data_IF_377548754381
#
_entry.id   IF_377548754381
#
_cell.length_a   1.000
_cell.length_b   1.000
_cell.length_c   1.000
_cell.angle_alpha   90.00
_cell.angle_beta   90.00
_cell.angle_gamma   90.00
#
_symmetry.space_group_name_H-M   'P 1'
#
loop_
_entity.id
_entity.type
_entity.pdbx_description
1 polymer ?
#
# COMPACT_ATOMS: atom_id res chain seq x y z
N UNK A 1 38.82 -43.86 -12.56
CA UNK A 1 37.74 -43.81 -11.66
C UNK A 1 37.65 -42.59 -10.48
N UNK A 2 36.44 -42.08 -10.26
CA UNK A 2 36.37 -41.18 -9.15
C UNK A 2 36.76 -41.02 -8.27
N UNK A 3 37.37 -40.28 -7.70
CA UNK A 3 38.19 -39.76 -6.14
C UNK A 3 37.35 -40.36 -5.00
N UNK A 4 37.67 -40.64 -3.89
CA UNK A 4 36.63 -40.94 -2.93
C UNK A 4 36.42 -39.70 -1.94
N UNK A 5 35.01 -39.60 -1.70
CA UNK A 5 34.25 -38.38 -1.46
C UNK A 5 34.48 -38.47 0.30
N UNK A 6 35.02 -37.13 0.38
CA UNK A 6 34.47 -37.39 2.23
C UNK A 6 33.66 -37.21 2.90
N UNK A 7 33.18 -37.67 3.98
CA UNK A 7 32.22 -37.88 4.90
C UNK A 7 31.55 -36.43 4.83
N UNK A 8 30.55 -36.12 4.77
CA UNK A 8 29.63 -34.83 4.97
C UNK A 8 29.81 -33.81 3.87
N UNK A 9 30.80 -33.98 2.83
CA UNK A 9 30.75 -33.17 1.77
C UNK A 9 29.83 -32.85 0.49
N UNK A 10 28.50 -34.16 1.03
CA UNK A 10 27.60 -34.53 -0.17
C UNK A 10 26.31 -34.89 0.93
N UNK A 11 25.22 -34.60 -0.24
CA UNK A 11 23.73 -35.19 0.65
C UNK A 11 23.21 -34.20 1.57
N UNK A 12 22.84 -34.60 2.61
CA UNK A 12 22.18 -33.98 3.70
C UNK A 12 22.70 -33.28 4.20
N UNK A 13 24.25 -33.19 4.42
CA UNK A 13 25.12 -32.83 5.12
C UNK A 13 25.26 -30.91 4.45
N UNK A 14 25.24 -31.59 2.97
CA UNK A 14 25.57 -30.14 2.06
C UNK A 14 23.95 -29.22 2.04
N UNK A 15 22.98 -30.06 2.17
CA UNK A 15 21.74 -29.56 1.51
C UNK A 15 21.22 -28.39 2.98
N UNK A 16 21.80 -29.13 4.09
CA UNK A 16 21.27 -28.58 5.29
C UNK A 16 22.08 -27.04 5.92
N UNK A 17 21.69 -26.29 6.67
CA UNK A 17 23.18 -25.44 7.92
C UNK A 17 22.23 -25.22 8.82
N UNK A 18 22.88 -25.91 10.21
CA UNK A 18 22.29 -25.32 11.48
C UNK A 18 22.27 -23.44 11.57
N UNK A 19 20.94 -23.38 12.04
CA UNK A 19 21.02 -22.13 13.24
C UNK A 19 21.98 -21.41 13.70
N UNK A 20 22.91 -21.91 14.20
CA UNK A 20 24.45 -20.90 14.54
C UNK A 20 25.45 -21.07 13.29
N UNK A 21 25.90 -21.97 12.44
CA UNK A 21 25.86 -21.47 11.25
C UNK A 21 25.60 -21.16 10.40
N UNK A 22 24.37 -21.03 10.09
CA UNK A 22 23.92 -19.48 8.95
C UNK A 22 24.44 -18.31 9.56
N UNK A 23 24.07 -18.21 11.12
CA UNK A 23 24.41 -16.55 11.64
C UNK A 23 25.85 -16.15 11.18
N UNK A 24 26.85 -17.23 11.55
CA UNK A 24 28.47 -17.11 11.94
C UNK A 24 28.47 -16.78 9.91
N UNK A 25 27.54 -17.64 9.14
CA UNK A 25 28.26 -17.66 7.62
C UNK A 25 27.80 -16.13 7.00
N UNK A 26 26.39 -15.56 7.77
CA UNK A 26 25.84 -13.97 6.96
C UNK A 26 26.72 -13.02 7.60
N UNK A 27 27.49 -13.17 9.27
CA UNK A 27 27.79 -12.12 9.86
C UNK A 27 26.58 -10.94 10.52
N UNK A 28 25.55 -11.41 10.80
CA UNK A 28 24.76 -11.32 11.72
C UNK A 28 24.46 -11.47 13.17
N UNK A 29 23.34 -10.82 13.42
CA UNK A 29 22.77 -11.19 15.29
C UNK A 29 21.74 -12.24 14.69
N UNK A 30 21.93 -12.69 15.78
CA UNK A 30 20.00 -13.39 16.27
C UNK A 30 19.08 -12.77 15.87
N UNK A 31 19.01 -11.45 16.26
CA UNK A 31 17.52 -10.67 15.98
C UNK A 31 17.68 -10.28 14.59
N UNK A 32 18.83 -9.86 14.44
CA UNK A 32 19.20 -9.45 12.52
C UNK A 32 18.54 -10.95 11.62
N UNK A 33 19.15 -11.66 12.06
CA UNK A 33 19.38 -13.04 11.37
C UNK A 33 17.51 -13.43 11.14
N UNK A 34 16.21 -13.24 12.33
CA UNK A 34 15.40 -13.64 12.53
C UNK A 34 14.45 -13.21 11.46
N UNK A 35 14.94 -11.48 12.02
CA UNK A 35 14.05 -10.58 10.96
C UNK A 35 14.08 -10.84 9.66
N UNK A 36 15.51 -10.53 8.96
CA UNK A 36 15.69 -11.19 7.61
C UNK A 36 15.05 -12.60 7.39
N UNK A 37 14.91 -13.61 7.58
CA UNK A 37 14.37 -14.57 7.40
C UNK A 37 12.95 -14.50 7.27
N UNK A 38 12.52 -13.61 8.24
CA UNK A 38 10.49 -13.14 8.26
C UNK A 38 10.68 -12.64 6.74
N UNK A 39 11.16 -11.34 6.91
CA UNK A 39 11.07 -10.40 5.77
C UNK A 39 10.68 -11.06 4.21
N UNK A 40 12.13 -12.24 4.30
CA UNK A 40 12.40 -13.04 2.77
C UNK A 40 11.47 -14.34 2.64
N UNK A 41 10.76 -14.88 4.00
CA UNK A 41 9.68 -16.35 4.06
C UNK A 41 10.87 -17.39 3.60
N UNK A 42 11.85 -17.23 4.56
CA UNK A 42 12.56 -18.19 4.58
C UNK A 42 12.29 -19.20 6.03
N UNK A 43 11.84 -20.28 6.10
CA UNK A 43 11.53 -20.93 7.02
C UNK A 43 12.41 -22.36 7.48
N UNK A 44 12.30 -22.73 8.56
CA UNK A 44 13.23 -23.32 9.53
C UNK A 44 12.64 -24.82 9.20
N UNK A 45 13.44 -26.48 8.35
CA UNK A 45 13.31 -27.29 7.48
C UNK A 45 13.25 -28.27 8.10
N UNK A 46 12.85 -29.30 8.56
CA UNK A 46 13.21 -30.93 8.90
C UNK A 46 13.84 -31.81 7.96
N UNK A 47 15.53 -32.29 8.50
CA UNK A 47 15.57 -33.07 7.21
C UNK A 47 15.42 -34.71 7.54
N UNK A 48 15.25 -34.89 6.61
CA UNK A 48 14.52 -36.86 6.62
C UNK A 48 15.42 -37.07 7.50
N UNK A 49 16.86 -36.67 7.31
CA UNK A 49 18.21 -37.79 7.83
C UNK A 49 18.97 -36.80 9.09
N UNK A 50 17.91 -36.53 9.85
CA UNK A 50 18.58 -35.85 11.67
C UNK A 50 20.20 -36.06 11.59
N UNK A 51 20.79 -37.40 12.31
CA UNK A 51 21.94 -37.76 11.78
C UNK A 51 22.88 -37.24 11.09
N UNK A 52 22.51 -37.36 9.66
CA UNK A 52 23.70 -37.14 8.75
C UNK A 52 23.92 -35.56 8.57
N UNK A 53 22.40 -35.08 8.39
CA UNK A 53 22.84 -33.57 8.60
C UNK A 53 23.31 -32.82 9.60
N UNK A 54 23.57 -33.40 11.07
CA UNK A 54 24.25 -32.87 11.63
C UNK A 54 25.28 -33.64 11.94
N UNK A 55 25.64 -34.06 11.00
CA UNK A 55 27.32 -34.51 11.27
C UNK A 55 27.71 -35.61 12.45
N UNK A 56 26.53 -36.69 12.19
CA UNK A 56 26.32 -37.72 13.43
C UNK A 56 25.48 -37.79 14.67
N UNK A 57 25.13 -36.26 14.84
CA UNK A 57 24.60 -35.69 16.03
C UNK A 57 23.16 -36.09 16.23
N UNK A 58 22.08 -36.57 17.25
CA UNK A 58 20.78 -36.41 17.15
C UNK A 58 20.21 -35.10 17.72
N UNK A 59 21.01 -34.45 18.58
CA UNK A 59 20.08 -32.99 19.16
C UNK A 59 19.42 -32.45 18.55
N UNK A 60 18.60 -31.77 18.96
CA UNK A 60 16.97 -30.98 18.15
C UNK A 60 18.09 -29.76 18.11
N UNK A 61 18.04 -29.35 16.65
CA UNK A 61 18.70 -28.46 15.97
C UNK A 61 17.69 -27.39 15.20
N UNK A 62 17.71 -26.30 14.71
CA UNK A 62 16.59 -25.88 13.47
C UNK A 62 17.64 -25.90 12.71
N UNK A 63 17.41 -26.69 11.41
CA UNK A 63 17.85 -26.64 10.03
C UNK A 63 17.45 -25.31 8.71
N UNK A 64 18.54 -24.68 8.16
CA UNK A 64 17.66 -23.78 6.95
C UNK A 64 18.68 -24.77 5.57
N UNK A 65 17.61 -24.78 4.60
CA UNK A 65 18.59 -24.83 3.51
C UNK A 65 19.53 -24.16 3.25
N UNK A 66 20.82 -24.87 2.55
CA UNK A 66 21.65 -23.95 2.71
C UNK A 66 21.81 -23.19 1.55
N UNK A 67 20.85 -23.32 0.12
CA UNK A 67 20.81 -22.69 -0.97
C UNK A 67 20.01 -20.98 -0.67
N UNK A 68 18.86 -21.38 0.57
CA UNK A 68 18.36 -20.24 0.99
C UNK A 68 19.48 -19.13 1.70
N UNK A 69 20.40 -19.95 2.52
CA UNK A 69 21.03 -18.87 3.30
C UNK A 69 22.18 -18.02 2.04
N UNK A 70 22.42 -18.55 1.04
CA UNK A 70 23.51 -18.35 0.69
C UNK A 70 22.36 -17.23 -0.51
N UNK A 71 21.20 -17.20 -1.32
CA UNK A 71 20.49 -16.17 -1.25
C UNK A 71 19.99 -15.31 -0.12
N UNK A 72 20.70 -15.35 0.89
CA UNK A 72 20.14 -14.42 2.02
C UNK A 72 21.56 -13.38 1.58
N UNK A 73 22.50 -13.75 1.51
CA UNK A 73 23.93 -13.44 1.54
C UNK A 73 24.02 -11.89 0.11
N UNK A 74 22.91 -12.28 -0.43
CA UNK A 74 22.75 -11.38 -1.93
C UNK A 74 22.31 -10.18 -1.48
N UNK A 75 21.19 -10.48 -0.39
CA UNK A 75 20.23 -9.26 -0.32
C UNK A 75 20.84 -8.33 0.01
N UNK A 76 19.75 -6.54 -0.41
CA UNK A 76 20.17 -5.57 -0.24
C UNK A 76 20.01 -5.33 1.07
N UNK A 77 19.26 -5.62 2.02
CA UNK A 77 18.62 -5.33 3.19
C UNK A 77 19.64 -6.00 4.42
N UNK A 78 20.88 -6.85 4.12
CA UNK A 78 21.71 -7.14 4.75
C UNK A 78 23.05 -5.69 4.76
N UNK A 79 23.18 -5.28 3.84
CA UNK A 79 23.95 -4.66 3.82
C UNK A 79 23.31 -3.08 4.47
N UNK A 80 21.98 -2.23 4.56
CA UNK A 80 21.39 -1.59 5.25
C UNK A 80 21.32 -1.99 6.35
N UNK A 81 21.40 -3.01 7.40
CA UNK A 81 21.55 -3.45 8.70
C UNK A 81 22.73 -3.12 9.12
N UNK A 82 23.62 -3.44 8.64
CA UNK A 82 25.08 -3.14 8.60
C UNK A 82 25.57 -1.56 8.52
N UNK A 83 24.56 -1.21 8.15
CA UNK A 83 25.39 0.12 7.94
C UNK A 83 24.16 0.95 8.91
N UNK A 84 23.14 0.66 9.83
CA UNK A 84 22.31 0.80 10.37
C UNK A 84 23.16 0.67 12.14
N UNK A 85 24.32 -0.79 11.86
CA UNK A 85 24.59 -1.03 12.87
C UNK A 85 25.94 -0.02 13.37
N UNK A 86 26.66 0.20 11.97
CA UNK A 86 27.95 1.09 12.05
C UNK A 86 27.53 2.78 12.59
N UNK A 87 25.96 3.05 12.21
CA UNK A 87 25.26 4.49 12.77
C UNK A 87 25.03 4.42 14.63
N UNK A 88 24.23 3.13 15.08
CA UNK A 88 24.44 2.78 15.88
C UNK A 88 25.24 3.21 16.94
N UNK A 89 26.49 2.91 16.37
CA UNK A 89 27.83 2.96 17.02
C UNK A 89 28.44 4.30 17.06
N UNK A 90 28.13 5.35 15.70
CA UNK A 90 28.56 6.37 15.82
C UNK A 90 27.87 7.33 16.87
N UNK A 91 26.58 7.18 16.43
CA UNK A 91 25.77 7.85 17.84
C UNK A 91 26.01 7.56 19.02
N UNK A 92 26.50 6.00 19.39
CA UNK A 92 26.86 6.23 20.81
C UNK A 92 28.26 6.75 21.56
N UNK A 93 29.03 6.99 19.84
CA UNK A 93 29.75 7.78 20.25
C UNK A 93 29.81 9.20 20.54
N UNK A 94 29.05 9.85 19.60
CA UNK A 94 29.08 11.27 19.95
C UNK A 94 28.11 11.55 20.76
N UNK A 95 27.13 10.77 21.42
CA UNK A 95 26.48 10.84 22.92
C UNK A 95 27.21 10.75 23.71
N UNK A 96 28.34 9.73 24.26
CA UNK A 96 29.59 9.50 24.89
C UNK A 96 30.34 10.24 25.09
N UNK A 97 30.34 11.41 24.18
CA UNK A 97 31.76 12.57 23.88
C UNK A 97 31.15 14.11 24.31
N UNK A 98 29.49 13.81 25.15
CA UNK A 98 28.49 14.62 24.73
C UNK A 98 28.69 15.41 23.29
N UNK A 99 28.85 15.17 22.23
CA UNK A 99 28.64 16.24 21.18
C UNK A 99 27.29 16.33 20.55
N UNK A 100 26.47 16.95 20.71
CA UNK A 100 24.73 16.57 20.83
C UNK A 100 24.55 17.31 19.62
N UNK A 101 25.30 18.18 18.72
CA UNK A 101 25.11 18.56 17.22
C UNK A 101 25.33 17.36 16.07
N UNK A 102 26.55 16.76 16.41
CA UNK A 102 26.70 15.43 15.43
C UNK A 102 25.69 14.77 15.92
N UNK A 103 25.54 14.42 17.09
CA UNK A 103 24.16 13.67 17.68
C UNK A 103 23.01 13.57 17.04
N UNK A 104 22.78 15.05 16.58
CA UNK A 104 21.58 15.42 16.02
C UNK A 104 21.41 15.18 14.50
N UNK A 105 22.50 15.95 14.11
CA UNK A 105 22.93 15.88 12.69
C UNK A 105 22.67 14.10 11.95
N UNK A 106 23.59 13.36 12.93
CA UNK A 106 23.25 11.67 12.67
C UNK A 106 22.07 11.38 12.46
N UNK A 107 21.52 11.65 13.56
CA UNK A 107 19.84 11.15 14.08
C UNK A 107 19.14 11.53 12.92
N UNK A 108 19.00 12.86 12.19
CA UNK A 108 18.14 12.82 10.69
C UNK A 108 18.87 12.42 9.70
N UNK A 109 20.23 12.01 9.77
CA UNK A 109 20.78 10.87 8.78
C UNK A 109 20.45 9.89 8.71
N UNK A 110 19.62 8.89 9.56
CA UNK A 110 19.09 7.48 9.94
C UNK A 110 18.98 6.56 8.82
N UNK A 111 19.88 5.84 8.37
CA UNK A 111 19.82 4.42 7.18
C UNK A 111 18.39 3.97 7.67
N UNK A 112 17.71 4.16 6.19
CA UNK A 112 16.17 3.50 6.64
C UNK A 112 16.22 3.07 5.60
N UNK A 113 16.09 1.26 5.30
CA UNK A 113 15.27 0.36 4.57
C UNK A 113 14.32 0.16 4.35
N UNK A 114 13.74 -0.19 2.76
CA UNK A 114 12.80 -0.26 2.41
C UNK A 114 12.30 -1.62 1.66
N UNK A 115 10.90 -2.01 1.90
CA UNK A 115 10.66 -3.30 1.85
C UNK A 115 10.36 -3.94 0.22
N UNK A 116 10.31 -2.80 -0.38
CA UNK A 116 9.46 -2.62 -1.86
C UNK A 116 9.71 -3.73 -2.98
N UNK A 117 11.28 -3.96 -2.65
CA UNK A 117 12.04 -5.04 -3.81
C UNK A 117 11.17 -6.67 -3.31
N UNK A 118 11.42 -6.65 -1.65
CA UNK A 118 10.88 -8.02 -1.39
C UNK A 118 9.77 -8.22 -1.75
N UNK A 119 8.68 -7.17 -1.35
CA UNK A 119 7.29 -7.49 -1.62
C UNK A 119 6.75 -7.64 -3.27
N UNK A 120 7.51 -6.96 -4.11
CA UNK A 120 7.44 -7.64 -5.78
C UNK A 120 8.04 -8.87 -6.12
N UNK A 121 9.62 -9.34 -5.23
CA UNK A 121 9.99 -10.47 -5.43
C UNK A 121 8.99 -11.64 -5.16
N UNK A 122 8.00 -11.77 -4.10
CA UNK A 122 7.54 -12.63 -3.18
C UNK A 122 6.36 -12.41 -3.84
N UNK A 123 5.77 -11.28 -4.31
CA UNK A 123 4.57 -11.40 -5.47
C UNK A 123 4.46 -10.42 -6.81
N UNK A 124 4.64 -11.69 -7.63
CA UNK A 124 5.03 -11.12 -9.19
C UNK A 124 3.63 -10.80 -9.75
N UNK A 125 2.56 -11.43 -9.77
CA UNK A 125 1.73 -10.95 -9.74
C UNK A 125 0.60 -10.26 -9.02
N UNK A 126 -0.44 -9.50 -9.11
CA UNK A 126 -1.23 -9.00 -8.06
C UNK A 126 -2.40 -10.06 -7.53
N UNK A 127 -2.50 -10.73 -7.95
CA UNK A 127 -3.23 -11.48 -7.58
C UNK A 127 -2.89 -12.40 -6.34
N UNK A 128 -1.62 -12.96 -7.03
CA UNK A 128 -0.81 -13.34 -5.69
C UNK A 128 -1.06 -12.78 -4.31
N UNK A 129 -0.41 -11.64 -4.48
CA UNK A 129 -0.47 -10.80 -3.13
C UNK A 129 -2.14 -10.73 -2.41
N UNK A 130 -3.22 -10.79 -3.25
CA UNK A 130 -4.32 -10.87 -2.85
C UNK A 130 -4.68 -11.59 -1.85
N UNK A 131 -4.29 -13.23 -2.58
CA UNK A 131 -4.55 -14.11 -2.04
C UNK A 131 -4.09 -14.70 -0.73
N UNK A 132 -3.09 -13.64 -0.23
CA UNK A 132 -2.15 -13.94 0.53
C UNK A 132 -2.53 -12.58 1.78
N UNK A 133 -3.03 -11.77 1.14
CA UNK A 133 -3.83 -10.44 2.04
C UNK A 133 -4.74 -10.90 3.39
N UNK A 134 -5.03 -12.09 3.29
CA UNK A 134 -6.13 -12.54 4.62
C UNK A 134 -5.41 -12.61 5.91
N UNK A 135 -4.28 -13.05 6.15
CA UNK A 135 -3.02 -12.99 7.67
C UNK A 135 -2.73 -11.45 7.57
N UNK A 136 -2.58 -10.76 7.06
CA UNK A 136 -2.30 -8.98 6.77
C UNK A 136 -3.35 -8.18 7.53
N UNK A 137 -4.61 -8.47 6.83
CA UNK A 137 -5.53 -8.14 7.35
C UNK A 137 -5.97 -8.20 8.77
N UNK A 138 -5.57 -9.82 8.97
CA UNK A 138 -6.28 -10.14 10.41
C UNK A 138 -4.92 -9.61 11.18
N UNK A 139 -3.88 -9.99 11.03
CA UNK A 139 -2.87 -8.96 12.19
C UNK A 139 -2.49 -7.50 12.30
N UNK A 140 -3.28 -6.70 11.19
CA UNK A 140 -3.63 -4.96 11.39
C UNK A 140 -4.27 -4.77 12.06
N UNK A 141 -5.83 -5.52 12.18
CA UNK A 141 -7.10 -5.23 12.61
C UNK A 141 -6.64 -5.58 14.13
N UNK A 142 -5.44 -6.85 14.39
CA UNK A 142 -4.86 -7.07 16.12
C UNK A 142 -4.48 -5.64 16.63
N UNK A 143 -3.27 -5.47 15.83
CA UNK A 143 -2.51 -4.20 16.22
C UNK A 143 -3.50 -3.13 16.37
N UNK A 144 -4.17 -2.53 15.58
CA UNK A 144 -5.16 -1.50 15.61
C UNK A 144 -6.53 -1.93 17.18
N UNK A 145 -6.33 -2.60 17.36
CA UNK A 145 -7.18 -3.09 18.70
C UNK A 145 -6.32 -3.25 19.76
N UNK A 146 -4.84 -3.37 20.16
CA UNK A 146 -3.99 -3.31 20.99
C UNK A 146 -4.08 -2.36 21.51
N UNK A 147 -3.33 -1.73 23.29
CA UNK A 147 -3.49 -0.91 24.05
C UNK A 147 -1.58 -0.63 23.43
N UNK A 148 -1.22 1.01 23.59
CA UNK A 148 -0.11 0.92 23.63
C UNK A 148 1.11 0.39 24.60
N UNK A 149 1.85 -0.18 24.21
CA UNK A 149 2.81 -0.59 24.98
C UNK A 149 4.38 -0.45 25.05
N UNK A 150 5.41 -0.63 25.93
CA UNK A 150 6.49 0.06 25.72
C UNK A 150 7.02 -1.01 24.59
N UNK A 151 6.75 -1.81 24.17
CA UNK A 151 7.19 -2.95 23.02
C UNK A 151 6.94 -2.20 21.89
N UNK A 152 5.51 -1.71 21.76
CA UNK A 152 4.84 -1.68 20.45
C UNK A 152 4.62 0.03 20.42
N UNK A 153 5.19 0.47 19.34
CA UNK A 153 5.12 1.95 19.39
C UNK A 153 4.13 2.57 18.75
N UNK A 154 3.41 3.73 19.61
CA UNK A 154 2.32 4.02 18.85
C UNK A 154 2.04 4.82 17.57
N UNK A 155 3.23 5.16 16.85
CA UNK A 155 3.57 5.02 15.52
C UNK A 155 2.36 4.26 14.76
N UNK A 156 3.15 3.01 15.08
CA UNK A 156 2.74 1.72 13.87
C UNK A 156 1.01 1.54 14.08
N UNK A 157 0.59 1.44 15.58
CA UNK A 157 -0.76 1.16 15.99
C UNK A 157 -1.31 2.67 14.92
N UNK A 158 -0.83 3.91 14.84
CA UNK A 158 -1.46 4.57 14.64
C UNK A 158 -2.06 4.33 12.81
N UNK A 159 -0.61 3.63 12.44
CA UNK A 159 -0.75 3.57 11.05
C UNK A 159 -1.33 1.87 10.67
N UNK A 160 -1.74 1.05 11.55
CA UNK A 160 -2.78 -0.17 11.45
C UNK A 160 -4.06 0.47 11.67
N UNK A 161 -4.40 1.56 12.23
CA UNK A 161 -5.56 2.13 12.69
C UNK A 161 -6.16 2.38 11.24
N UNK A 162 -5.24 3.27 10.54
CA UNK A 162 -5.09 4.19 9.41
C UNK A 162 -5.46 3.04 8.02
N UNK A 163 -4.85 2.08 8.39
CA UNK A 163 -4.90 1.02 7.12
C UNK A 163 -5.84 -0.12 7.14
N UNK A 164 -6.42 -0.39 8.96
CA UNK A 164 -7.63 -1.13 8.73
C UNK A 164 -8.76 -0.24 8.49
N UNK A 165 -9.14 0.85 8.40
CA UNK A 165 -9.93 1.87 8.11
C UNK A 165 -10.12 2.12 6.33
N UNK A 166 -9.16 2.21 6.41
CA UNK A 166 -8.77 1.92 4.52
C UNK A 166 -9.14 1.01 3.90
N UNK A 167 -9.21 0.06 4.25
CA UNK A 167 -9.57 -1.27 4.37
C UNK A 167 -11.26 -1.38 4.00
N UNK A 168 -11.85 -0.90 5.25
CA UNK A 168 -13.28 -0.81 5.41
C UNK A 168 -13.84 -0.12 4.73
N UNK A 169 -13.10 1.07 4.39
CA UNK A 169 -13.66 2.19 3.21
C UNK A 169 -13.96 1.93 1.98
N UNK A 170 -12.81 1.12 1.11
CA UNK A 170 -12.69 0.41 -0.02
C UNK A 170 -13.84 -0.98 0.06
N UNK A 171 -14.04 -1.55 0.81
CA UNK A 171 -15.21 -2.09 1.00
C UNK A 171 -16.75 -1.87 0.89
N UNK A 172 -16.50 -0.70 1.62
CA UNK A 172 -17.81 -0.41 1.73
C UNK A 172 -18.25 0.85 0.27
N UNK A 173 -17.16 1.29 -0.22
CA UNK A 173 -17.15 1.64 -1.53
C UNK A 173 -17.63 1.13 -2.67
N UNK A 174 -17.24 -0.01 -2.37
CA UNK A 174 -16.97 -1.03 -3.52
C UNK A 174 -18.33 -2.05 -3.76
N UNK A 175 -19.08 -2.14 -2.26
CA UNK A 175 -20.22 -3.49 -1.46
C UNK A 175 -19.90 -4.71 -1.79
N UNK A 176 -18.14 -4.84 -1.53
CA UNK A 176 -17.66 -6.59 -2.10
C UNK A 176 -18.15 -7.03 -0.85
N UNK A 177 -18.79 -7.16 0.22
CA UNK A 177 -18.44 -8.00 1.63
C UNK A 177 -20.00 -9.03 1.28
N UNK A 178 -19.33 -10.27 1.48
CA UNK A 178 -20.63 -11.36 1.14
C UNK A 178 -21.27 -12.34 1.91
N UNK A 179 -20.32 -12.58 3.09
CA UNK A 179 -20.60 -13.02 4.84
C UNK A 179 -19.83 -12.30 5.47
N UNK A 180 -20.78 -12.94 6.76
CA UNK A 180 -20.13 -12.33 8.05
C UNK A 180 -20.49 -13.08 9.27
N UNK A 181 -19.89 -13.77 10.02
CA UNK A 181 -19.65 -14.40 11.04
C UNK A 181 -19.44 -13.67 12.35
N UNK A 182 -19.90 -14.13 13.27
CA UNK A 182 -19.98 -13.56 14.49
C UNK A 182 -19.25 -15.02 15.60
N UNK A 183 -18.08 -14.74 16.21
CA UNK A 183 -17.64 -16.17 17.11
C UNK A 183 -17.44 -15.08 18.37
N UNK A 184 -16.93 -16.08 19.16
CA UNK A 184 -16.56 -16.24 20.65
C UNK A 184 -15.09 -15.00 20.06
N UNK A 185 -14.24 -15.71 19.32
CA UNK A 185 -13.25 -15.30 19.11
C UNK A 185 -13.01 -13.07 18.95
N UNK A 186 -14.08 -13.16 17.78
CA UNK A 186 -14.41 -11.97 17.28
C UNK A 186 -14.97 -12.23 16.08
N UNK A 187 -14.79 -11.18 14.89
CA UNK A 187 -16.19 -11.50 13.25
C UNK A 187 -15.43 -11.75 12.56
N UNK A 188 -15.68 -12.64 11.66
CA UNK A 188 -14.75 -12.61 10.88
C UNK A 188 -15.89 -11.94 9.42
N UNK A 189 -15.12 -11.64 8.83
CA UNK A 189 -15.65 -11.16 7.58
C UNK A 189 -15.17 -11.90 6.08
N UNK A 190 -16.15 -11.91 5.28
CA UNK A 190 -15.75 -12.33 3.80
C UNK A 190 -16.53 -11.63 2.97
N UNK A 191 -14.68 -10.73 2.00
CA UNK A 191 -15.38 -10.09 0.87
C UNK A 191 -14.61 -10.71 -0.59
N UNK A 192 -15.54 -10.74 -1.83
CA UNK A 192 -14.65 -10.83 -2.47
C UNK A 192 -14.74 -9.83 -3.48
N UNK A 193 -13.65 -9.56 -3.77
CA UNK A 193 -12.41 -8.94 -4.69
C UNK A 193 -11.76 -9.20 -5.79
N UNK A 194 -11.66 -8.84 -7.22
CA UNK A 194 -11.35 -9.12 -8.34
C UNK A 194 -11.58 -10.84 -8.07
N UNK A 195 -12.75 -11.54 -7.94
CA UNK A 195 -12.44 -12.89 -8.10
C UNK A 195 -12.02 -13.66 -7.16
N UNK A 196 -11.36 -13.03 -6.16
CA UNK A 196 -10.66 -13.81 -5.38
C UNK A 196 -11.52 -13.29 -3.86
N UNK A 197 -11.89 -14.38 -3.04
CA UNK A 197 -12.66 -14.57 -1.46
C UNK A 197 -11.70 -14.23 -0.41
N UNK A 198 -12.08 -12.93 -0.05
CA UNK A 198 -10.38 -12.22 1.29
C UNK A 198 -11.71 -12.48 2.66
N UNK A 199 -11.04 -13.49 3.47
CA UNK A 199 -11.54 -13.85 5.05
C UNK A 199 -10.23 -13.21 6.08
N UNK A 200 -11.02 -12.15 6.66
CA UNK A 200 -10.45 -11.91 7.89
C UNK A 200 -11.25 -11.92 9.27
N UNK A 201 -10.24 -11.67 9.97
CA UNK A 201 -11.23 -11.79 11.41
C UNK A 201 -10.52 -10.52 12.11
N UNK A 202 -11.75 -9.47 12.24
CA UNK A 202 -11.96 -8.21 13.35
C UNK A 202 -11.86 -8.74 14.68
N UNK A 203 -10.79 -8.73 16.01
CA UNK A 203 -11.43 -9.01 17.48
C UNK A 203 -12.24 -7.51 17.31
N UNK A 204 -12.78 -8.34 18.78
CA UNK A 204 -14.14 -7.15 19.77
C UNK A 204 -13.07 -6.09 20.01
N UNK A 205 -13.39 -5.12 20.35
CA UNK A 205 -12.75 -3.95 20.93
C UNK A 205 -12.26 -4.49 22.74
N UNK A 206 -12.27 -5.00 22.94
CA UNK A 206 -11.69 -5.31 24.17
C UNK A 206 -10.17 -4.75 24.52
N UNK A 207 -9.56 -4.17 25.33
CA UNK A 207 -8.63 -3.49 26.31
C UNK A 207 -8.01 -5.30 26.55
N UNK A 208 -6.98 -5.93 25.58
CA UNK A 208 -6.68 -7.22 26.36
C UNK A 208 -5.11 -6.45 26.09
N UNK A 209 -3.93 -7.26 27.56
CA UNK A 209 -2.60 -7.03 27.82
C UNK A 209 -2.26 -8.33 26.78
N UNK A 210 -0.93 -7.46 26.07
CA UNK A 210 -0.12 -9.07 25.69
C UNK A 210 0.95 -9.62 26.42
N UNK A 211 0.28 -11.29 26.13
CA UNK A 211 1.05 -11.81 27.04
C UNK A 211 2.14 -12.26 26.92
N UNK A 212 2.87 -12.14 28.52
CA UNK A 212 4.73 -12.31 28.26
C UNK A 212 5.51 -13.69 26.95
N UNK A 213 4.89 -14.35 27.27
CA UNK A 213 4.79 -15.22 26.27
C UNK A 213 4.79 -15.11 24.47
N UNK A 214 4.67 -14.06 24.50
CA UNK A 214 4.79 -13.83 22.83
C UNK A 214 5.97 -12.86 22.53
N UNK A 215 6.77 -13.44 21.62
CA UNK A 215 7.76 -12.21 21.62
C UNK A 215 6.90 -11.41 20.08
N UNK A 216 6.75 -10.31 21.01
CA UNK A 216 6.67 -9.04 20.10
C UNK A 216 7.58 -8.36 19.15
N UNK A 217 8.74 -8.92 19.58
CA UNK A 217 10.12 -8.34 18.12
C UNK A 217 9.38 -8.95 17.14
N UNK A 218 9.26 -10.27 17.25
CA UNK A 218 8.79 -11.14 15.97
C UNK A 218 7.63 -10.76 15.18
N UNK A 219 6.43 -10.02 15.90
CA UNK A 219 5.25 -9.73 15.57
C UNK A 219 5.46 -8.27 14.77
N UNK A 220 6.14 -7.24 15.42
CA UNK A 220 6.18 -6.52 14.75
C UNK A 220 7.12 -6.22 13.35
N UNK A 221 7.65 -7.51 12.92
CA UNK A 221 8.60 -7.46 11.51
C UNK A 221 7.56 -7.76 10.54
N UNK A 222 6.66 -8.71 11.23
CA UNK A 222 5.65 -9.50 10.28
C UNK A 222 4.44 -8.19 9.98
N UNK A 223 4.49 -7.41 11.26
CA UNK A 223 3.18 -5.94 10.80
C UNK A 223 4.16 -5.29 9.63
N UNK A 224 5.63 -4.95 9.93
CA UNK A 224 5.84 -4.06 8.85
C UNK A 224 6.10 -4.75 7.56
N UNK A 225 6.16 -6.00 7.45
CA UNK A 225 6.22 -6.36 5.97
C UNK A 225 4.54 -6.27 5.36
N UNK A 226 3.30 -6.66 6.55
CA UNK A 226 2.26 -6.56 5.79
C UNK A 226 2.12 -5.39 5.74
N UNK A 227 2.71 -3.55 6.51
CA UNK A 227 1.89 -2.75 6.03
C UNK A 227 2.67 -2.16 4.54
N UNK A 228 3.52 -2.85 4.08
CA UNK A 228 4.06 -2.34 3.13
C UNK A 228 3.04 -3.35 2.33
N UNK A 229 3.03 -4.77 2.32
CA UNK A 229 2.13 -5.11 1.49
C UNK A 229 0.75 -4.52 1.16
N UNK A 230 -0.04 -4.29 2.13
CA UNK A 230 -0.91 -3.54 2.17
C UNK A 230 -0.85 -2.02 0.94
N UNK A 231 -0.11 -1.34 2.17
CA UNK A 231 0.38 -0.21 1.10
C UNK A 231 -0.12 -0.74 -0.28
N UNK A 232 1.01 -1.55 -1.32
CA UNK A 232 0.36 -1.59 -2.15
C UNK A 232 -0.48 -2.12 -3.27
N UNK A 233 -1.14 -2.96 -2.13
CA UNK A 233 -2.36 -3.35 -2.69
C UNK A 233 -3.55 -2.51 -2.69
N UNK A 234 -4.05 -1.39 -1.81
CA UNK A 234 -4.38 -0.62 -1.52
C UNK A 234 -4.18 0.09 -2.59
N UNK A 235 -2.74 1.14 -2.52
CA UNK A 235 -2.61 1.78 -4.03
C UNK A 235 -3.39 1.28 -5.38
N UNK A 236 -3.13 0.17 -5.33
CA UNK A 236 -3.83 -0.46 -6.82
C UNK A 236 -5.18 -0.65 -6.75
N UNK A 237 -5.74 -0.96 -5.82
CA UNK A 237 -7.69 -1.19 -5.15
C UNK A 237 -8.14 0.20 -5.59
N UNK A 238 -7.37 1.05 -5.18
CA UNK A 238 -7.71 2.23 -4.94
C UNK A 238 -7.64 2.80 -6.48
N UNK A 239 -6.88 3.07 -7.28
CA UNK A 239 -6.43 3.53 -8.55
C UNK A 239 -7.43 2.77 -9.58
N UNK A 240 -7.55 1.08 -9.33
CA UNK A 240 -8.42 0.62 -10.14
C UNK A 240 -10.43 1.08 -10.08
N UNK A 241 -10.15 1.59 -8.76
CA UNK A 241 -11.94 2.74 -8.45
C UNK A 241 -11.59 4.19 -9.24
N UNK A 242 -10.54 4.52 -9.34
CA UNK A 242 -10.23 5.69 -9.78
C UNK A 242 -10.37 6.51 -8.28
N UNK A 243 -9.71 6.19 -7.34
CA UNK A 243 -9.68 7.11 -6.35
C UNK A 243 -8.60 7.28 -5.68
N UNK A 244 -8.21 8.55 -5.52
CA UNK A 244 -6.86 9.04 -4.74
C UNK A 244 -6.60 8.12 -3.31
N UNK A 245 -5.02 8.06 -3.65
CA UNK A 245 -4.32 7.01 -2.46
C UNK A 245 -3.32 7.69 -1.64
N UNK A 246 -2.85 7.83 -0.65
CA UNK A 246 -4.12 7.85 0.53
C UNK A 246 -5.44 8.51 0.58
N UNK A 247 -6.24 8.11 1.19
CA UNK A 247 -7.91 8.81 1.13
C UNK A 247 -7.49 10.42 2.33
N UNK A 248 -7.77 11.43 2.04
CA UNK A 248 -7.18 12.36 3.08
C UNK A 248 -8.27 12.29 4.18
N UNK A 249 -7.92 12.71 5.38
CA UNK A 249 -8.66 12.32 6.97
C UNK A 249 -8.89 13.80 7.06
N UNK A 250 -10.40 14.17 7.26
CA UNK A 250 -10.69 15.34 8.17
C UNK A 250 -10.62 15.14 9.20
N UNK A 251 -9.55 16.02 10.07
CA UNK A 251 -9.52 16.25 11.92
C UNK A 251 -10.86 16.16 12.58
N UNK A 252 -11.61 17.44 12.05
CA UNK A 252 -13.01 17.83 12.72
C UNK A 252 -13.98 16.39 12.48
N UNK A 253 -13.89 15.71 11.52
CA UNK A 253 -15.13 14.53 11.39
C UNK A 253 -14.47 13.12 12.57
N UNK A 254 -13.21 12.98 12.32
CA UNK A 254 -12.20 12.33 13.19
C UNK A 254 -12.81 12.40 14.84
N UNK A 255 -12.30 13.94 15.30
CA UNK A 255 -12.87 14.34 16.64
C UNK A 255 -13.90 14.01 16.80
N UNK A 256 -14.91 14.42 15.96
CA UNK A 256 -16.57 14.10 16.33
C UNK A 256 -16.68 12.66 16.08
N UNK A 257 -15.90 11.46 16.04
CA UNK A 257 -16.07 9.90 16.71
C UNK A 257 -16.61 9.50 15.22
N UNK A 258 -16.31 10.19 14.20
CA UNK A 258 -17.10 9.52 12.50
C UNK A 258 -16.69 8.40 12.44
N UNK A 259 -15.16 8.10 12.87
CA UNK A 259 -14.85 6.86 12.77
C UNK A 259 -14.04 6.66 11.36
N UNK A 260 -14.93 6.26 10.46
CA UNK A 260 -14.05 5.57 8.97
C UNK A 260 -15.17 6.24 7.81
N UNK A 261 -16.49 7.10 8.76
CA UNK A 261 -16.75 8.41 8.64
C UNK A 261 -15.91 9.51 8.22
N UNK A 262 -14.92 9.94 8.51
CA UNK A 262 -13.74 10.84 8.77
C UNK A 262 -12.94 11.18 7.32
N UNK A 263 -12.74 9.86 7.03
CA UNK A 263 -12.21 10.07 5.41
C UNK A 263 -13.01 10.27 3.76
N UNK A 264 -12.55 11.48 3.60
CA UNK A 264 -12.86 11.86 2.44
C UNK A 264 -12.45 11.15 1.30
N UNK A 265 -13.57 10.58 0.64
CA UNK A 265 -13.06 9.84 -0.77
C UNK A 265 -13.19 11.09 -2.20
N UNK A 266 -12.56 11.11 -2.70
CA UNK A 266 -12.29 11.97 -3.90
C UNK A 266 -11.77 11.52 -5.20
N UNK A 267 -12.65 11.67 -5.85
CA UNK A 267 -12.41 10.92 -7.12
C UNK A 267 -11.29 11.36 -8.14
N UNK A 268 -10.16 10.74 -8.67
CA UNK A 268 -9.31 10.93 -9.42
C UNK A 268 -9.62 12.70 -10.76
N UNK A 269 -10.59 12.27 -11.11
CA UNK A 269 -11.25 13.12 -12.12
C UNK A 269 -11.34 14.36 -11.49
N UNK A 270 -11.64 14.52 -9.86
CA UNK A 270 -12.20 16.06 -9.11
C UNK A 270 -10.96 16.68 -8.94
N UNK A 271 -9.91 16.46 -8.77
CA UNK A 271 -8.60 16.73 -9.02
C UNK A 271 -7.91 17.40 -9.90
N UNK A 272 -8.32 17.05 -11.61
CA UNK A 272 -8.26 17.22 -12.70
C UNK A 272 -9.25 18.41 -12.98
N UNK A 273 -10.18 18.69 -12.60
CA UNK A 273 -11.04 19.79 -12.69
C UNK A 273 -10.80 21.21 -11.82
N UNK A 274 -10.23 20.51 -10.41
CA UNK A 274 -10.10 21.69 -9.20
C UNK A 274 -8.53 22.16 -9.46
N UNK A 275 -7.75 21.82 -10.38
CA UNK A 275 -6.61 22.37 -10.88
C UNK A 275 -6.81 23.16 -12.34
N UNK A 276 -7.19 24.73 -11.93
CA UNK A 276 -6.82 25.65 -11.84
C UNK A 276 -6.66 26.34 -10.52
N UNK A 277 -5.32 26.40 -9.97
CA UNK A 277 -5.36 27.39 -8.93
C UNK A 277 -5.00 28.85 -9.46
N UNK A 278 -6.04 29.45 -8.54
CA UNK A 278 -6.24 30.96 -8.92
C UNK A 278 -5.28 31.34 -8.52
N UNK A 279 -4.32 32.12 -8.83
CA UNK A 279 -3.14 32.64 -7.84
C UNK A 279 -3.80 33.23 -7.51
N UNK A 280 -3.47 33.18 -5.64
CA UNK A 280 -3.54 34.27 -4.48
C UNK A 280 -2.70 35.46 -5.65
N UNK A 281 -3.40 36.57 -5.58
CA UNK A 281 -2.97 38.03 -5.96
C UNK A 281 -2.34 38.25 -4.95
N UNK A 282 -0.99 38.59 -4.85
CA UNK A 282 -0.30 39.01 -3.73
C UNK A 282 -0.27 40.75 -4.28
N UNK A 283 -0.98 41.02 -3.38
CA UNK A 283 -1.01 42.79 -3.19
C UNK A 283 0.45 42.93 -2.48
N UNK A 284 0.92 44.04 -3.62
CA UNK A 284 2.36 44.87 -3.23
C UNK A 284 1.56 46.32 -3.76
N UNK A 285 1.85 47.01 -2.14
CA UNK A 285 1.59 48.45 -2.03
C UNK A 285 3.01 49.00 -2.23
N UNK A 286 2.98 50.11 -3.17
CA UNK A 286 4.15 50.90 -3.17
C UNK A 286 3.23 52.24 -3.42
N UNK A 287 3.71 53.44 -2.56
CA UNK A 287 3.16 54.18 -2.50
C UNK A 287 1.63 54.56 -2.81
N UNK A 288 0.93 54.34 -1.90
CA UNK A 288 -0.68 54.08 -1.73
C UNK A 288 -1.39 54.51 -2.67
N UNK A 289 -0.89 53.76 -3.64
CA UNK A 289 -2.01 53.24 -5.22
C UNK A 289 -1.55 51.86 -5.54
N UNK A 290 -2.98 51.03 -5.54
CA UNK A 290 -2.86 49.74 -5.84
C UNK A 290 -3.17 49.36 -7.27
N UNK A 291 -1.78 48.60 -7.40
CA UNK A 291 -1.25 48.51 -8.57
C UNK A 291 -1.90 47.03 -8.88
N UNK A 292 -2.78 47.36 -9.86
CA UNK A 292 -3.35 45.60 -10.14
C UNK A 292 -2.52 44.83 -11.62
N UNK A 293 -2.74 43.61 -11.87
CA UNK A 293 -2.05 42.70 -12.75
C UNK A 293 -2.55 43.18 -14.19
N UNK A 294 -3.88 43.84 -14.09
CA UNK A 294 -4.20 44.66 -15.56
C UNK A 294 -3.51 45.79 -16.16
N UNK A 295 -3.34 46.56 -14.83
CA UNK A 295 -2.62 47.57 -15.52
C UNK A 295 -1.04 47.68 -15.61
N UNK A 296 -0.20 46.23 -15.42
CA UNK A 296 1.08 46.27 -15.27
C UNK A 296 0.47 45.81 -17.23
N UNK A 297 -0.38 44.75 -17.41
CA UNK A 297 -0.35 44.15 -18.74
C UNK A 297 -0.42 45.61 -20.06
N UNK A 298 -1.49 46.55 -19.55
CA UNK A 298 -1.51 47.13 -20.31
C UNK A 298 -0.25 48.48 -20.50
N UNK A 299 0.27 48.84 -19.26
CA UNK A 299 1.67 49.20 -20.01
C UNK A 299 2.88 48.74 -20.47
N UNK A 300 3.17 47.01 -20.27
CA UNK A 300 3.39 46.70 -21.33
C UNK A 300 3.17 46.50 -22.80
N UNK A 301 2.04 46.52 -22.85
CA UNK A 301 1.35 46.86 -24.22
C UNK A 301 2.18 47.79 -24.74
N UNK A 302 1.83 49.61 -23.99
CA UNK A 302 2.45 50.88 -24.94
C UNK A 302 3.95 50.63 -25.13
N UNK A 303 4.47 49.80 -24.12
CA UNK A 303 6.30 50.15 -24.34
C UNK A 303 6.28 49.08 -26.16
N UNK A 304 5.75 48.62 -25.85
CA UNK A 304 5.69 47.61 -27.68
C UNK A 304 5.28 48.03 -28.45
N UNK A 305 4.49 49.25 -28.44
CA UNK A 305 3.69 49.77 -29.77
C UNK A 305 4.59 50.82 -29.79
N UNK A 306 5.77 51.28 -29.64
CA UNK A 306 6.38 52.55 -29.97
C UNK A 306 7.41 51.49 -31.31
N UNK A 307 7.22 52.34 -32.21
CA UNK A 307 8.20 51.60 -33.43
C UNK A 307 9.17 52.35 -33.25
N UNK A 308 10.51 51.38 -33.51
CA UNK A 308 11.85 52.17 -33.42
C UNK A 308 12.56 51.84 -35.15
N UNK A 309 13.27 53.35 -35.68
CA UNK A 309 13.85 53.11 -36.82
C UNK A 309 14.55 52.10 -37.50
N UNK A 310 14.27 52.33 -39.12
CA UNK A 310 15.23 50.76 -39.63
C UNK A 310 16.54 50.74 -39.95
N UNK A 311 17.05 49.87 -39.70
CA UNK A 311 18.66 49.01 -39.72
C UNK A 311 18.92 48.37 -41.29
N UNK A 312 19.86 48.18 -41.57
CA UNK A 312 19.85 46.84 -43.22
C UNK A 312 19.87 45.65 -43.00
N UNK A 313 19.37 45.22 -44.17
CA UNK A 313 19.69 43.43 -44.20
C UNK A 313 20.97 42.77 -44.47
N UNK A 314 21.25 41.73 -43.34
CA UNK A 314 22.37 40.72 -44.40
C UNK A 314 21.18 39.32 -44.15
N UNK A 315 21.67 38.42 -45.05
CA UNK A 315 20.35 37.16 -45.38
C UNK A 315 20.92 35.73 -44.48
N UNK A 316 19.71 35.09 -44.47
CA UNK A 316 19.70 33.49 -44.44
C UNK A 316 19.87 32.88 -45.32
N UNK A 317 20.10 31.52 -45.55
CA UNK A 317 19.74 30.61 -46.59
C UNK A 317 18.60 29.98 -46.43
N UNK A 318 17.64 29.65 -46.91
CA UNK A 318 16.87 29.05 -47.48
C UNK A 318 16.90 27.54 -47.09
N UNK A 319 15.58 26.56 -45.90
CA UNK A 319 16.05 25.38 -46.42
C UNK A 319 14.44 25.03 -46.42
N UNK A 320 13.61 24.40 -47.15
CA UNK A 320 12.28 23.86 -47.79
C UNK A 320 11.09 23.77 -46.54
N UNK A 321 9.99 23.77 -47.34
CA UNK A 321 8.64 23.44 -46.54
C UNK A 321 8.58 21.97 -46.77
N UNK A 322 8.39 20.99 -45.34
CA UNK A 322 7.69 19.85 -45.30
C UNK A 322 6.95 19.96 -44.36
N UNK A 323 5.32 20.42 -44.60
CA UNK A 323 4.50 19.92 -43.18
C UNK A 323 4.21 18.90 -43.33
N UNK A 324 4.08 18.43 -41.77
CA UNK A 324 3.18 16.93 -41.54
C UNK A 324 1.99 17.42 -40.93
N UNK A 325 0.97 17.33 -41.43
CA UNK A 325 -0.08 17.41 -41.10
C UNK A 325 -0.27 15.63 -40.09
N UNK A 326 -0.67 16.55 -38.63
CA UNK A 326 -1.12 15.67 -37.68
C UNK A 326 -2.74 15.42 -37.51
N UNK A 327 -3.43 14.22 -37.57
CA UNK A 327 -4.93 14.11 -36.99
C UNK A 327 -5.22 13.71 -38.54
N UNK A 328 -5.59 12.17 -38.31
CA UNK A 328 -7.01 11.52 -39.11
C UNK A 328 -7.90 11.36 -38.00
N UNK A 329 -8.70 12.09 -37.22
CA UNK A 329 -9.66 11.70 -36.60
C UNK A 329 -10.54 10.44 -36.64
N UNK A 330 -10.41 9.02 -36.24
CA UNK A 330 -10.97 7.94 -36.62
C UNK A 330 -12.37 7.93 -35.38
N UNK A 331 -13.24 8.34 -36.01
CA UNK A 331 -14.49 8.08 -36.16
C UNK A 331 -14.83 6.86 -35.39
N UNK A 332 -15.70 6.57 -34.22
CA UNK A 332 -15.90 4.89 -33.70
C UNK A 332 -16.98 4.40 -35.07
N UNK A 333 -15.98 2.76 -35.10
CA UNK A 333 -16.99 2.00 -35.82
C UNK A 333 -18.00 1.51 -35.18
N UNK A 334 -19.45 2.47 -35.82
CA UNK A 334 -20.34 1.72 -35.31
C UNK A 334 -20.75 0.21 -36.19
N UNK A 335 -21.39 -0.70 -35.58
CA UNK A 335 -21.00 -2.21 -36.65
C UNK A 335 -22.61 -1.81 -37.13
N UNK A 336 -22.34 -1.58 -38.56
CA UNK A 336 -23.47 -1.99 -39.87
C UNK A 336 -23.96 -3.23 -39.70
N UNK A 337 -25.24 -3.89 -39.57
CA UNK A 337 -25.90 -5.10 -39.72
C UNK A 337 -25.80 -5.24 -41.03
N UNK A 338 -25.78 -6.15 -41.51
CA UNK A 338 -25.49 -6.69 -43.33
C UNK A 338 -26.31 -7.36 -43.15
N UNK A 339 -27.69 -7.20 -43.76
CA UNK A 339 -28.83 -8.49 -44.56
C UNK A 339 -27.80 -9.27 -45.28
N UNK A 340 -28.24 -10.52 -45.29
CA UNK A 340 -27.67 -11.86 -45.65
C UNK A 340 -29.09 -11.80 -46.69
N UNK A 341 -28.99 -12.25 -48.50
CA UNK A 341 -29.96 -12.17 -49.28
C UNK A 341 -30.19 -13.07 -49.33
N UNK A 342 -30.40 -14.20 -48.13
CA UNK A 342 -31.02 -15.32 -48.34
C UNK A 342 -32.50 -15.73 -47.06
N UNK A 343 -32.94 -14.92 -46.70
CA UNK A 343 -33.71 -14.64 -45.17
C UNK A 343 -34.17 -13.24 -45.01
N UNK A 344 -35.48 -13.14 -45.48
CA UNK A 344 -36.20 -12.00 -45.16
C UNK A 344 -36.72 -11.78 -43.58
N UNK A 345 -35.56 -12.05 -42.37
CA UNK A 345 -35.62 -11.77 -41.66
C UNK A 345 -34.88 -10.71 -41.01
N UNK A 346 -35.01 -9.50 -40.15
CA UNK A 346 -34.28 -8.33 -39.57
C UNK A 346 -33.92 -9.33 -38.76
N UNK A 347 -32.36 -9.51 -38.91
CA UNK A 347 -31.50 -10.02 -37.93
C UNK A 347 -31.64 -9.32 -36.27
N UNK A 348 -31.67 -9.44 -35.22
CA UNK A 348 -32.01 -8.95 -34.28
C UNK A 348 -30.67 -8.70 -33.85
N UNK A 349 -30.54 -7.06 -33.31
CA UNK A 349 -29.13 -6.69 -33.12
C UNK A 349 -28.47 -7.72 -31.77
N UNK A 350 -27.30 -7.98 -32.41
CA UNK A 350 -26.68 -8.53 -31.73
C UNK A 350 -25.66 -7.42 -30.64
N UNK A 351 -25.64 -7.88 -29.49
CA UNK A 351 -24.86 -6.96 -28.18
C UNK A 351 -23.35 -7.25 -28.70
N UNK A 352 -22.85 -6.21 -28.73
CA UNK A 352 -21.27 -6.10 -28.94
C UNK A 352 -20.63 -5.97 -27.27
N UNK A 353 -19.44 -6.84 -27.59
CA UNK A 353 -18.87 -7.09 -26.33
C UNK A 353 -18.58 -5.36 -25.41
N UNK A 354 -18.95 -4.49 -26.35
CA UNK A 354 -18.78 -2.92 -25.52
C UNK A 354 -20.16 -2.61 -25.06
N UNK A 355 -21.04 -3.00 -25.79
CA UNK A 355 -22.51 -3.19 -24.83
C UNK A 355 -22.29 -3.94 -23.92
N UNK A 356 -22.14 -5.06 -23.45
CA UNK A 356 -22.30 -5.93 -22.37
C UNK A 356 -21.28 -5.41 -21.15
N UNK A 357 -20.15 -4.35 -21.59
CA UNK A 357 -19.70 -3.84 -20.56
C UNK A 357 -20.29 -2.37 -20.11
N UNK A 358 -21.11 -1.97 -21.19
CA UNK A 358 -21.51 -0.84 -20.95
C UNK A 358 -23.13 -1.09 -20.17
N UNK A 359 -23.39 -1.99 -20.73
CA UNK A 359 -24.74 -2.52 -19.53
C UNK A 359 -24.26 -2.43 -18.10
N UNK A 360 -25.42 -1.84 -17.28
CA UNK A 360 -25.36 -1.62 -16.19
C UNK A 360 -25.48 -3.15 -15.18
N UNK A 361 -24.18 -4.15 -15.05
CA UNK A 361 -24.22 -5.06 -14.43
C UNK A 361 -25.32 -4.69 -13.63
N UNK A 362 -26.54 -5.90 -13.51
CA UNK A 362 -27.71 -5.85 -12.94
C UNK A 362 -27.71 -5.45 -11.18
N UNK A 363 -27.56 -4.36 -10.78
CA UNK A 363 -27.02 -3.94 -9.18
C UNK A 363 -28.85 -3.74 -8.84
N UNK A 364 -29.04 -5.47 -8.45
CA UNK A 364 -30.02 -4.98 -7.23
C UNK A 364 -30.04 -4.47 -6.63
N UNK A 365 -30.84 -3.44 -6.36
CA UNK A 365 -30.65 -2.32 -5.20
C UNK A 365 -30.07 -2.61 -4.09
N UNK A 366 -29.10 -2.21 -3.17
CA UNK A 366 -28.54 -2.86 -2.15
C UNK A 366 -29.19 -2.94 -0.99
N UNK A 367 -29.41 -3.60 0.09
CA UNK A 367 -30.21 -4.24 0.94
C UNK A 367 -30.55 -3.08 1.34
N UNK A 368 -30.14 -2.64 2.15
CA UNK A 368 -30.50 -1.01 2.65
C UNK A 368 -30.73 -0.03 2.37
N UNK A 369 -30.30 0.11 0.94
CA UNK A 369 -30.25 1.24 0.24
C UNK A 369 -31.35 2.59 0.59
N UNK A 370 -32.59 2.73 0.62
CA UNK A 370 -33.52 3.41 1.15
C UNK A 370 -33.88 3.42 3.06
N UNK A 371 -32.72 2.55 3.20
CA UNK A 371 -33.19 3.02 4.78
C UNK A 371 -32.10 3.82 5.64
N UNK A 372 -32.54 4.35 6.78
CA UNK A 372 -31.69 4.60 7.84
C UNK A 372 -32.16 4.13 9.29
N UNK A 373 -30.93 3.51 9.46
CA UNK A 373 -30.54 2.89 10.89
C UNK A 373 -30.39 3.65 11.81
N UNK A 374 -31.09 3.41 12.73
CA UNK A 374 -30.67 4.62 13.52
C UNK A 374 -30.20 3.34 15.23
N UNK A 375 -28.43 3.38 15.51
CA UNK A 375 -27.80 2.19 16.31
C UNK A 375 -28.19 2.42 18.02
N UNK A 376 -28.50 1.65 18.93
CA UNK A 376 -28.63 2.39 19.94
C UNK A 376 -26.76 1.95 20.77
N UNK A 377 -26.88 3.00 22.04
CA UNK A 377 -25.84 2.90 22.35
C UNK A 377 -24.86 1.92 23.16
N UNK A 378 -25.86 0.93 23.49
CA UNK A 378 -25.53 -0.50 23.85
C UNK A 378 -24.57 -1.59 23.15
N UNK A 379 -24.90 -0.95 21.60
CA UNK A 379 -24.74 -2.10 20.29
C UNK A 379 -22.98 -1.74 20.18
N UNK A 380 -22.34 -2.47 19.50
CA UNK A 380 -20.91 -2.28 19.02
C UNK A 380 -21.12 -1.46 17.63
N UNK A 381 -20.99 -0.16 17.83
CA UNK A 381 -21.07 0.84 16.60
C UNK A 381 -20.10 0.93 15.29
N UNK A 382 -18.79 0.69 15.52
CA UNK A 382 -17.76 0.09 14.29
C UNK A 382 -18.47 -0.82 13.62
N UNK A 383 -18.51 -1.90 13.89
CA UNK A 383 -18.82 -3.18 13.54
C UNK A 383 -20.71 -2.98 12.82
N UNK A 384 -21.50 -2.85 13.37
CA UNK A 384 -22.76 -2.32 12.40
C UNK A 384 -22.39 -1.45 11.77
N UNK A 385 -22.16 -0.20 11.97
CA UNK A 385 -21.72 1.03 11.06
C UNK A 385 -21.02 0.40 9.67
N UNK A 386 -19.80 0.15 9.28
CA UNK A 386 -19.32 -1.09 8.75
C UNK A 386 -20.54 -1.84 8.10
N UNK A 387 -20.92 -3.08 8.80
CA UNK A 387 -22.37 -3.64 7.79
C UNK A 387 -22.89 -2.84 6.81
N UNK A 388 -23.67 -2.12 7.76
CA UNK A 388 -25.01 -1.64 7.35
C UNK A 388 -24.59 -0.68 5.76
N UNK A 389 -23.15 0.18 6.31
CA UNK A 389 -23.25 0.96 4.90
C UNK A 389 -22.68 0.30 4.08
N UNK A 390 -21.91 -0.72 3.94
CA UNK A 390 -21.39 -1.82 3.02
C UNK A 390 -22.58 -2.15 2.38
N UNK A 391 -24.06 -2.42 2.95
CA UNK A 391 -24.88 -2.41 1.69
C UNK A 391 -25.88 -1.33 1.56
N UNK A 392 -25.08 -0.20 1.96
CA UNK A 392 -25.97 1.19 1.35
C UNK A 392 -26.88 1.71 2.14
N UNK A 393 -26.87 1.43 3.75
CA UNK A 393 -27.73 1.89 4.48
C UNK A 393 -27.17 3.01 4.68
N UNK A 394 -27.98 3.95 5.56
CA UNK A 394 -27.73 5.42 6.57
C UNK A 394 -27.71 4.75 7.95
N UNK A 395 -26.57 5.37 8.65
CA UNK A 395 -26.35 4.92 10.22
C UNK A 395 -26.64 6.27 10.52
N UNK A 396 -27.69 6.52 11.64
CA UNK A 396 -27.49 7.18 12.51
C UNK A 396 -27.35 6.70 13.83
N UNK A 397 -26.58 7.43 15.12
CA UNK A 397 -26.15 7.39 16.54
C UNK A 397 -26.58 8.52 17.59
N UNK A 398 -26.77 8.58 18.99
CA UNK A 398 -27.02 9.38 19.75
C UNK A 398 -25.37 10.10 19.67
N UNK A 399 -25.68 11.06 20.04
CA UNK A 399 -24.28 11.91 20.44
C UNK A 399 -23.27 11.37 21.46
N UNK A 400 -22.31 11.50 21.75
CA UNK A 400 -21.52 10.96 22.58
C UNK A 400 -21.20 11.86 23.21
N UNK A 401 -21.24 12.34 25.00
CA UNK A 401 -21.19 13.18 25.94
C UNK A 401 -19.41 13.44 25.87
#
# INVERSE_FOLDING_TARGET
MAKLKQRGKSGAAKAYITRSSAIKKLQCSLADFRRLCILKGIFPREPRHRKRANKGSSAPTTFYYAKDIAYLTHEPILRKLREHKAFAKKLARALGRGEWSSAKSLEENKPVYTLDHIVKERYPTFIDALRDIDDALCLIHLFAALPTSPQVPTSLIANCTRLSAEWQLYVMRTHALRKVFLSIKGVYFQAEVMGQTVTWLVPYQFTQPIPVDVDARVMLTFVELYQTLLGFVFFKLYSDISLVYPPPLNLDKDEAGAGVGAFTLEDIVSEQLVSPSTPAVKKVEVDGKVVTNKDVKRAILDINSTPLPPQPTVSAPKANDDVIPTDIDILPEDFIVQPSKSTEGQGAPLLTMRDISVLPSATSPLLFSSLTIFISRETPRPLLEFVIRTFGGRVGWPATL
#
